data_IF_109727736683
#
_entry.id   IF_109727736683
#
_cell.length_a   1.000
_cell.length_b   1.000
_cell.length_c   1.000
_cell.angle_alpha   90.00
_cell.angle_beta   90.00
_cell.angle_gamma   90.00
#
_symmetry.space_group_name_H-M   'P 1'
#
loop_
_entity.id
_entity.type
_entity.pdbx_description
1 polymer ?
#
# COMPACT_ATOMS: atom_id res chain seq x y z
N UNK A 1 -4.53 -4.25 16.21
CA UNK A 1 -3.20 -3.99 16.11
C UNK A 1 -2.82 -2.81 17.45
N UNK A 2 -1.77 -3.60 18.63
CA UNK A 2 -1.40 -2.94 19.40
C UNK A 2 -0.43 -1.78 18.99
N UNK A 3 -0.36 -0.47 19.07
CA UNK A 3 0.87 0.52 19.00
C UNK A 3 1.73 0.42 19.87
N UNK A 4 3.34 0.44 19.59
CA UNK A 4 4.21 0.08 19.91
C UNK A 4 5.02 1.74 20.21
N UNK A 5 5.81 1.88 21.23
CA UNK A 5 6.75 3.22 21.43
C UNK A 5 7.93 2.94 20.83
N UNK A 6 8.02 3.84 19.84
CA UNK A 6 9.83 3.99 19.27
C UNK A 6 10.48 5.21 19.41
N UNK A 7 11.26 4.89 19.67
CA UNK A 7 12.53 6.70 20.05
C UNK A 7 13.42 6.17 18.78
N UNK A 8 14.03 7.05 18.32
CA UNK A 8 15.28 7.58 17.25
C UNK A 8 15.60 8.89 17.71
N UNK A 9 16.75 8.52 17.39
CA UNK A 9 18.12 9.76 17.61
C UNK A 9 18.01 10.48 16.08
N UNK A 10 17.93 11.67 15.47
CA UNK A 10 17.67 11.94 14.23
C UNK A 10 18.69 13.48 14.37
N UNK A 11 19.21 13.82 13.67
CA UNK A 11 20.53 14.74 13.52
C UNK A 11 19.31 16.12 13.14
N UNK A 12 19.82 17.54 13.81
CA UNK A 12 19.39 18.57 13.87
C UNK A 12 18.70 19.03 12.06
N UNK A 13 19.64 18.40 11.43
CA UNK A 13 18.57 18.72 9.72
C UNK A 13 17.55 18.24 9.64
N UNK A 14 17.89 16.50 9.78
CA UNK A 14 16.61 15.83 9.89
C UNK A 14 15.29 15.99 10.49
N UNK A 15 15.75 16.40 11.78
CA UNK A 15 14.47 17.54 12.83
C UNK A 15 14.51 18.26 11.68
N UNK A 16 14.63 19.74 11.48
CA UNK A 16 14.05 20.45 10.48
C UNK A 16 13.51 20.31 9.15
N UNK A 17 13.73 19.39 8.81
CA UNK A 17 12.92 19.08 7.44
C UNK A 17 11.57 18.37 7.59
N UNK A 18 11.63 17.51 9.21
CA UNK A 18 10.20 17.25 9.37
C UNK A 18 9.56 18.20 9.55
N UNK A 19 9.97 18.84 10.62
CA UNK A 19 8.96 20.14 10.97
C UNK A 19 8.21 21.17 9.60
N UNK A 20 9.34 21.00 9.29
CA UNK A 20 9.10 21.33 7.43
C UNK A 20 7.90 21.02 6.38
N UNK A 21 7.81 19.60 6.49
CA UNK A 21 7.16 18.55 6.04
C UNK A 21 6.01 18.51 6.70
N UNK A 22 5.96 18.67 8.07
CA UNK A 22 4.87 18.62 8.61
C UNK A 22 3.65 19.80 8.91
N UNK A 23 4.50 20.73 8.53
CA UNK A 23 3.75 22.08 8.20
C UNK A 23 3.11 21.89 7.22
N UNK A 24 3.45 21.77 5.98
CA UNK A 24 3.61 22.09 4.47
C UNK A 24 2.07 21.17 4.27
N UNK A 25 2.00 19.80 5.21
CA UNK A 25 1.52 18.76 4.93
C UNK A 25 0.20 18.52 5.73
N UNK A 26 0.27 19.47 6.99
CA UNK A 26 -0.84 19.35 8.07
C UNK A 26 -0.47 17.86 8.73
N UNK A 27 0.20 17.26 8.86
CA UNK A 27 0.24 16.08 9.25
C UNK A 27 1.62 16.06 10.41
N UNK A 28 1.23 15.07 11.16
CA UNK A 28 2.51 14.81 12.57
C UNK A 28 3.41 14.34 12.36
N UNK A 29 4.55 14.61 12.25
CA UNK A 29 5.92 14.09 11.64
C UNK A 29 5.98 12.63 12.10
N UNK A 30 5.38 12.06 13.09
CA UNK A 30 5.22 10.52 12.77
C UNK A 30 4.68 9.74 12.17
N UNK A 31 3.51 10.52 12.09
CA UNK A 31 2.99 9.74 10.12
C UNK A 31 3.60 10.02 9.63
N UNK A 32 4.38 11.35 8.61
CA UNK A 32 5.35 11.07 7.83
C UNK A 32 6.67 9.71 7.74
N UNK A 33 7.16 10.23 8.98
CA UNK A 33 8.14 8.80 9.37
C UNK A 33 7.73 7.15 9.47
N UNK A 34 6.26 7.34 9.63
CA UNK A 34 5.61 5.88 9.21
C UNK A 34 5.56 5.65 7.82
N UNK A 35 4.63 6.70 7.01
CA UNK A 35 4.75 6.44 5.92
C UNK A 35 5.93 6.25 4.83
N UNK A 36 7.14 6.66 5.31
CA UNK A 36 8.18 6.85 4.84
C UNK A 36 8.69 5.20 5.08
N UNK A 37 8.85 4.53 6.34
CA UNK A 37 9.13 3.30 6.61
C UNK A 37 8.08 2.68 5.94
N UNK A 38 6.57 1.94 5.93
CA UNK A 38 6.09 1.95 5.23
C UNK A 38 6.56 1.58 3.51
N UNK A 39 6.73 2.82 2.51
CA UNK A 39 6.92 2.77 1.35
C UNK A 39 8.86 2.21 1.39
N UNK A 40 8.93 2.42 2.48
CA UNK A 40 11.13 1.48 1.87
C UNK A 40 10.54 0.00 2.03
N UNK A 41 9.43 -0.62 2.70
CA UNK A 41 9.16 -1.94 3.15
C UNK A 41 8.34 -2.46 2.38
N UNK A 42 7.59 -1.28 1.17
CA UNK A 42 7.01 -1.94 0.54
C UNK A 42 5.40 -2.51 0.32
N UNK A 43 5.68 -2.01 2.18
CA UNK A 43 3.74 -1.66 2.59
C UNK A 43 2.97 -0.68 2.08
N UNK A 44 2.01 -1.23 1.45
CA UNK A 44 1.34 -0.28 0.77
C UNK A 44 0.24 0.58 2.10
N UNK A 45 0.22 1.67 1.98
CA UNK A 45 0.12 2.52 3.14
C UNK A 45 -1.91 1.79 3.14
N UNK A 46 -2.10 1.69 4.73
CA UNK A 46 -3.47 1.09 4.84
C UNK A 46 -4.88 1.73 4.11
N UNK A 47 -4.76 2.99 3.83
CA UNK A 47 -6.11 3.84 3.04
C UNK A 47 -5.99 3.00 1.38
N UNK A 48 -4.82 2.81 1.18
CA UNK A 48 -4.37 2.34 -0.42
C UNK A 48 -5.08 0.55 -0.49
N UNK A 49 -4.41 0.02 0.93
CA UNK A 49 -4.66 -1.51 0.73
C UNK A 49 -6.18 -1.74 1.09
N UNK A 50 -7.23 -0.63 1.66
CA UNK A 50 -8.37 -0.89 2.29
C UNK A 50 -9.55 -0.40 0.46
N UNK A 51 -8.84 0.35 -0.12
CA UNK A 51 -9.30 0.79 -0.91
C UNK A 51 -9.35 -0.16 -2.02
N UNK A 52 -8.08 -0.65 -2.38
CA UNK A 52 -7.80 -1.61 -3.33
C UNK A 52 -8.90 -3.07 -2.72
N UNK A 53 -9.16 -3.71 -1.76
CA UNK A 53 -9.69 -4.71 -0.76
C UNK A 53 -11.77 -3.77 -1.58
N UNK A 54 -11.63 -2.69 -1.04
CA UNK A 54 -12.56 -2.79 -1.71
C UNK A 54 -13.23 -2.70 -3.16
N UNK A 55 -12.25 -2.32 -4.24
CA UNK A 55 -12.41 -2.19 -5.35
C UNK A 55 -12.22 -4.10 -5.82
N UNK A 56 -11.57 -4.67 -4.95
CA UNK A 56 -12.00 -6.45 -5.36
C UNK A 56 -13.30 -7.12 -5.02
N UNK A 57 -13.77 -6.41 -3.51
CA UNK A 57 -14.83 -6.61 -3.33
C UNK A 57 -16.20 -6.18 -3.89
N UNK A 58 -16.33 -5.16 -4.43
CA UNK A 58 -17.03 -4.99 -5.73
C UNK A 58 -16.93 -5.65 -6.77
N UNK A 59 -16.23 -6.62 -7.32
CA UNK A 59 -16.13 -7.26 -8.70
C UNK A 59 -17.15 -7.81 -8.63
N UNK A 60 -17.46 -8.63 -9.51
CA UNK A 60 -18.76 -9.69 -9.74
C UNK A 60 -17.75 -10.84 -9.32
N UNK A 61 -18.41 -11.63 -8.36
CA UNK A 61 -17.76 -12.99 -8.19
C UNK A 61 -18.07 -14.16 -9.50
N UNK A 62 -16.70 -14.22 -9.82
CA UNK A 62 -16.50 -15.02 -11.17
C UNK A 62 -16.02 -16.27 -10.57
N UNK A 63 -16.25 -17.41 -11.12
CA UNK A 63 -15.49 -18.69 -10.60
C UNK A 63 -14.22 -18.67 -10.60
N UNK A 64 -13.48 -19.44 -9.84
CA UNK A 64 -11.97 -19.63 -10.00
C UNK A 64 -11.54 -19.79 -11.05
N UNK A 65 -10.57 -19.39 -12.09
CA UNK A 65 -10.36 -19.88 -13.13
C UNK A 65 -9.48 -21.76 -12.85
N UNK A 66 -9.55 -22.21 -13.87
CA UNK A 66 -8.88 -23.62 -13.85
C UNK A 66 -7.59 -23.33 -13.37
N UNK A 67 -6.94 -24.44 -14.11
CA UNK A 67 -5.47 -24.50 -13.95
C UNK A 67 -4.94 -24.25 -15.22
N UNK A 68 -5.35 -24.72 -16.35
CA UNK A 68 -5.43 -24.93 -17.74
C UNK A 68 -5.99 -23.38 -17.89
N UNK A 69 -6.39 -22.64 -17.68
CA UNK A 69 -6.43 -21.12 -17.96
C UNK A 69 -6.06 -20.39 -17.12
N UNK A 70 -5.20 -20.61 -15.84
CA UNK A 70 -3.77 -19.59 -15.20
C UNK A 70 -3.00 -20.00 -16.24
N UNK A 71 -2.55 -20.99 -16.87
CA UNK A 71 -1.32 -21.13 -17.33
C UNK A 71 -1.03 -20.41 -18.74
N UNK A 72 -2.72 -20.39 -19.36
CA UNK A 72 -2.76 -19.78 -20.76
C UNK A 72 -2.76 -18.62 -20.75
N UNK A 73 -3.05 -17.99 -19.49
CA UNK A 73 -2.76 -16.70 -19.24
C UNK A 73 -1.20 -15.80 -18.68
N UNK A 74 -0.73 -16.62 -18.03
CA UNK A 74 0.88 -16.79 -17.66
C UNK A 74 1.36 -16.23 -19.19
N UNK A 75 1.51 -17.46 -20.10
CA UNK A 75 1.71 -17.60 -21.61
C UNK A 75 1.23 -16.19 -22.56
N UNK A 76 0.55 -15.43 -21.98
CA UNK A 76 -0.07 -14.32 -22.66
C UNK A 76 -0.79 -15.04 -24.21
N UNK A 77 -1.30 -15.98 -24.00
CA UNK A 77 -2.65 -16.44 -24.98
C UNK A 77 -4.09 -16.22 -24.17
N UNK A 78 -4.30 -15.91 -23.34
CA UNK A 78 -5.61 -16.17 -22.50
C UNK A 78 -6.56 -14.51 -23.83
N UNK A 79 -7.78 -15.07 -24.04
CA UNK A 79 -8.62 -14.53 -24.97
C UNK A 79 -9.78 -15.02 -23.77
N UNK A 80 -10.48 -13.18 -22.91
CA UNK A 80 -11.49 -13.30 -22.33
C UNK A 80 -12.44 -14.08 -23.16
N UNK A 81 -13.46 -15.37 -22.47
CA UNK A 81 -14.24 -16.00 -23.07
C UNK A 81 -15.38 -14.76 -23.04
N UNK A 82 -15.63 -14.64 -24.21
CA UNK A 82 -17.30 -14.07 -23.85
C UNK A 82 -18.58 -14.40 -23.42
N UNK A 83 -19.22 -13.74 -22.79
CA UNK A 83 -20.65 -14.62 -22.45
C UNK A 83 -21.14 -14.44 -23.63
#
# INVERSE_FOLDING_TARGET
MSLQRMQVLITAEQRAWLERESIARGTPCTAIVRDALDAARGVRPAPLRLAAFERLAALPARPAPSWEEMEAAADGRYRAVPE
#
